data_IF_169800403594
#
_entry.id   IF_169800403594
#
_cell.length_a   1.000
_cell.length_b   1.000
_cell.length_c   1.000
_cell.angle_alpha   90.00
_cell.angle_beta   90.00
_cell.angle_gamma   90.00
#
_symmetry.space_group_name_H-M   'P 1'
#
loop_
_entity.id
_entity.type
_entity.pdbx_description
1 polymer ?
#
# COMPACT_ATOMS: atom_id res chain seq x y z
N UNK A 1 5.27 9.25 15.46
CA UNK A 1 6.07 8.47 14.08
C UNK A 1 5.49 8.78 13.04
N UNK A 2 6.23 9.86 12.65
CA UNK A 2 5.88 10.36 10.96
C UNK A 2 5.40 9.37 9.68
N UNK A 3 4.16 9.92 9.29
CA UNK A 3 3.57 9.18 8.12
C UNK A 3 4.62 8.76 7.30
N UNK A 4 5.28 7.33 7.15
CA UNK A 4 6.09 7.60 6.22
C UNK A 4 5.21 7.33 4.69
N UNK A 5 5.29 8.38 4.34
CA UNK A 5 4.30 8.77 2.50
C UNK A 5 5.29 8.01 1.29
N UNK A 6 4.73 6.58 1.45
CA UNK A 6 5.16 5.36 0.49
C UNK A 6 4.85 6.05 -0.87
N UNK A 7 5.16 7.48 -1.48
CA UNK A 7 4.44 8.31 -2.32
C UNK A 7 6.23 8.13 -3.21
N UNK A 8 6.07 7.38 -4.89
CA UNK A 8 6.98 8.02 -5.65
C UNK A 8 6.74 8.88 -6.71
N UNK A 9 7.25 8.82 -7.55
CA UNK A 9 6.70 9.70 -9.18
C UNK A 9 7.41 8.83 -10.18
N UNK A 10 6.45 8.36 -10.54
CA UNK A 10 6.37 7.48 -11.81
C UNK A 10 6.10 8.21 -13.19
N UNK A 11 7.02 9.27 -14.19
CA UNK A 11 7.06 9.87 -15.11
C UNK A 11 5.87 11.69 -14.42
N UNK A 12 4.79 11.42 -15.32
CA UNK A 12 3.96 12.66 -14.54
C UNK A 12 2.70 11.84 -13.58
N UNK A 13 2.66 11.04 -12.72
CA UNK A 13 1.74 10.24 -11.84
C UNK A 13 2.45 10.07 -10.54
N UNK A 14 1.69 10.42 -9.63
CA UNK A 14 2.13 9.94 -8.08
C UNK A 14 1.80 8.25 -8.01
N UNK A 15 2.63 7.27 -7.81
CA UNK A 15 2.42 6.23 -7.26
C UNK A 15 2.77 5.76 -5.40
N UNK A 16 1.82 5.05 -5.45
CA UNK A 16 2.42 5.09 -3.77
C UNK A 16 2.83 3.18 -3.49
N UNK A 17 3.71 2.78 -2.91
CA UNK A 17 3.86 1.71 -2.91
C UNK A 17 5.36 0.98 -1.38
N UNK A 18 4.35 -0.22 -0.91
CA UNK A 18 4.71 -0.45 0.27
C UNK A 18 4.99 -2.13 -0.01
N UNK A 19 5.50 -2.55 0.67
CA UNK A 19 6.02 -3.59 0.86
C UNK A 19 4.89 -5.22 1.81
N UNK A 20 4.33 -6.10 1.32
CA UNK A 20 3.23 -6.67 1.69
C UNK A 20 3.89 -7.20 2.83
N UNK A 21 4.04 -7.37 4.15
CA UNK A 21 4.06 -7.76 5.14
C UNK A 21 4.29 -9.54 4.89
N UNK A 22 6.08 -10.35 5.20
CA UNK A 22 6.28 -11.56 4.97
C UNK A 22 5.20 -12.68 6.12
N UNK A 23 4.73 -13.87 5.70
CA UNK A 23 4.46 -14.49 5.84
C UNK A 23 5.51 -15.66 5.86
N UNK A 24 5.32 -16.59 6.79
CA UNK A 24 6.26 -17.71 7.06
C UNK A 24 6.60 -18.33 5.51
N UNK A 25 5.60 -18.70 4.71
CA UNK A 25 5.56 -19.81 3.60
C UNK A 25 5.59 -18.31 2.13
N UNK A 26 5.33 -17.26 2.81
CA UNK A 26 5.15 -16.69 1.14
C UNK A 26 5.95 -15.63 0.90
N UNK A 27 6.82 -15.54 -0.54
CA UNK A 27 7.77 -14.33 -1.07
C UNK A 27 7.43 -12.97 -0.38
N UNK A 28 8.56 -12.49 -0.87
CA UNK A 28 8.20 -10.95 -0.38
C UNK A 28 7.86 -10.11 -1.63
N UNK A 29 6.69 -9.90 -1.56
CA UNK A 29 5.74 -9.00 -2.48
C UNK A 29 5.81 -7.64 -2.40
N UNK A 30 5.91 -6.33 -3.12
CA UNK A 30 5.57 -4.87 -3.38
C UNK A 30 4.07 -5.09 -3.62
N UNK A 31 3.18 -4.06 -3.37
CA UNK A 31 2.20 -3.62 -3.56
C UNK A 31 2.37 -2.21 -4.34
N UNK A 32 1.59 -1.85 -5.42
CA UNK A 32 1.70 -0.92 -6.15
C UNK A 32 0.38 -0.49 -6.26
N UNK A 33 0.11 1.06 -6.03
CA UNK A 33 -0.82 1.66 -6.43
C UNK A 33 -1.01 2.93 -7.19
N UNK A 34 -1.45 3.06 -8.76
CA UNK A 34 -1.27 4.54 -9.03
C UNK A 34 -2.20 5.17 -8.52
N UNK A 35 -1.64 6.69 -7.96
CA UNK A 35 -2.47 7.56 -7.18
C UNK A 35 -2.94 8.42 -8.28
N UNK A 36 -3.05 8.11 -9.54
CA UNK A 36 -3.87 8.49 -10.86
C UNK A 36 -4.31 10.49 -10.61
N UNK A 37 -2.81 11.06 -10.29
CA UNK A 37 -2.40 12.43 -9.73
C UNK A 37 -1.40 12.80 -10.34
N UNK A 38 -0.94 13.97 -10.86
CA UNK A 38 0.19 14.95 -10.96
C UNK A 38 0.89 15.12 -10.32
N UNK A 39 -0.37 16.46 -9.14
CA UNK A 39 -0.31 17.29 -8.11
C UNK A 39 0.36 16.48 -6.44
N UNK A 40 1.43 17.07 -5.92
CA UNK A 40 1.65 15.96 -5.13
C UNK A 40 1.18 16.60 -3.49
N UNK A 41 0.18 17.55 -3.79
CA UNK A 41 -0.71 17.84 -2.32
C UNK A 41 -1.87 16.64 -2.38
N UNK A 42 -2.53 16.26 -3.93
CA UNK A 42 -3.56 15.55 -4.05
C UNK A 42 -2.89 14.08 -3.66
N UNK A 43 -1.60 13.80 -4.27
CA UNK A 43 -0.82 12.55 -4.29
C UNK A 43 -0.38 12.57 -2.55
N UNK A 44 -0.23 13.39 -1.31
CA UNK A 44 0.07 12.93 -0.50
C UNK A 44 -1.16 12.74 0.43
N UNK A 45 -2.32 13.28 0.22
CA UNK A 45 -3.94 12.99 1.02
C UNK A 45 -4.33 11.48 0.52
N UNK A 46 -3.72 11.55 -0.50
CA UNK A 46 -4.21 10.28 -1.51
C UNK A 46 -3.33 9.06 -0.66
N UNK A 47 -2.91 8.59 -0.03
CA UNK A 47 -1.29 8.32 0.12
C UNK A 47 -1.62 8.02 1.55
N UNK A 48 -1.76 9.15 2.17
CA UNK A 48 -1.99 8.78 4.04
C UNK A 48 -3.25 7.70 3.97
N UNK A 49 -4.37 7.78 3.19
CA UNK A 49 -5.70 7.15 3.12
C UNK A 49 -5.55 5.69 1.95
N UNK A 50 -5.13 5.92 1.39
CA UNK A 50 -3.95 4.30 1.01
C UNK A 50 -3.19 3.35 2.02
N UNK A 51 -2.57 4.25 3.16
CA UNK A 51 -1.77 4.10 3.93
C UNK A 51 -3.01 3.06 5.21
N UNK A 52 -3.27 3.94 5.57
CA UNK A 52 -4.41 3.86 6.90
C UNK A 52 -5.40 2.14 6.23
N UNK A 53 -5.67 2.25 4.99
CA UNK A 53 -6.31 1.11 4.16
C UNK A 53 -5.52 -0.15 4.36
N UNK A 54 -4.26 0.37 3.62
CA UNK A 54 -3.70 -0.91 3.51
C UNK A 54 -3.16 -1.75 5.31
N UNK A 55 -2.94 -1.26 6.00
CA UNK A 55 -2.68 -1.52 7.49
C UNK A 55 -3.79 -2.41 7.76
N UNK A 56 -5.33 -1.69 7.92
CA UNK A 56 -6.34 -2.89 8.29
C UNK A 56 -6.44 -3.79 7.46
N UNK A 57 -5.79 -3.81 5.97
CA UNK A 57 -5.95 -5.43 5.54
C UNK A 57 -4.50 -6.16 5.29
N UNK A 58 -3.78 -5.37 6.09
CA UNK A 58 -2.40 -5.90 6.35
C UNK A 58 -2.49 -6.87 7.73
N UNK A 59 -2.97 -6.05 8.39
CA UNK A 59 -3.05 -6.81 9.70
C UNK A 59 -4.33 -7.49 9.88
N UNK A 60 -5.45 -7.94 8.85
CA UNK A 60 -6.02 -9.00 8.69
C UNK A 60 -5.50 -10.00 8.20
N UNK A 61 -4.28 -9.62 7.18
CA UNK A 61 -3.62 -10.97 6.48
C UNK A 61 -2.67 -11.43 7.93
N UNK A 62 -1.87 -10.51 9.00
CA UNK A 62 -1.41 -11.03 9.84
C UNK A 62 -2.76 -12.30 10.38
N UNK A 63 -3.06 -11.46 11.12
CA UNK A 63 -4.38 -12.46 12.11
C UNK A 63 -5.01 -13.21 11.27
N UNK A 64 -6.14 -13.55 10.49
CA UNK A 64 -6.82 -14.30 10.05
C UNK A 64 -6.59 -15.14 8.85
N UNK A 65 -5.23 -15.30 8.54
CA UNK A 65 -4.85 -16.39 7.37
C UNK A 65 -5.44 -16.11 5.96
N UNK A 66 -6.24 -14.80 6.31
CA UNK A 66 -6.83 -13.83 4.28
C UNK A 66 -5.42 -14.57 3.38
N UNK A 67 -5.46 -15.35 2.90
CA UNK A 67 -5.22 -16.04 1.19
C UNK A 67 -5.46 -15.01 -0.16
N UNK A 68 -4.99 -14.96 -0.88
CA UNK A 68 -5.43 -14.35 -2.22
C UNK A 68 -6.52 -15.25 -2.50
N UNK A 69 -6.85 -16.09 -2.71
CA UNK A 69 -8.06 -16.67 -2.86
C UNK A 69 -9.36 -16.26 -2.28
N UNK A 70 -9.39 -15.38 -0.99
CA UNK A 70 -10.12 -15.15 0.07
C UNK A 70 -10.41 -13.57 -0.10
N UNK A 71 -9.40 -13.46 -0.93
CA UNK A 71 -9.68 -11.81 -1.50
C UNK A 71 -10.34 -10.94 -2.60
N UNK A 72 -10.99 -12.20 -2.96
CA UNK A 72 -11.55 -12.13 -4.45
C UNK A 72 -12.74 -11.84 -4.28
#
# INVERSE_FOLDING_TARGET
MGIANFIFRRGAIYTWRRRIPKRADSDAANLQVSLRTACPWTARRLAVIVTAESEKVFDRMGMDGLTPDVAR
#
